data_IF_173449560727
#
_entry.id   IF_173449560727
#
_cell.length_a   1.000
_cell.length_b   1.000
_cell.length_c   1.000
_cell.angle_alpha   90.00
_cell.angle_beta   90.00
_cell.angle_gamma   90.00
#
_symmetry.space_group_name_H-M   'P 1'
#
loop_
_entity.id
_entity.type
_entity.pdbx_description
1 polymer ?
#
# COMPACT_ATOMS: atom_id res chain seq x y z
N UNK A 1 11.45 23.30 7.85
CA UNK A 1 11.51 22.20 6.78
C UNK A 1 11.03 21.07 7.48
N UNK A 2 10.27 20.09 7.49
CA UNK A 2 10.34 18.92 8.56
C UNK A 2 10.99 17.83 8.32
N UNK A 3 11.54 17.61 9.57
CA UNK A 3 12.52 16.28 9.27
C UNK A 3 11.75 14.90 9.05
N UNK A 4 10.40 14.72 9.25
CA UNK A 4 9.49 13.90 9.22
C UNK A 4 9.16 13.42 7.88
N UNK A 5 9.15 14.37 6.28
CA UNK A 5 9.21 14.61 5.35
C UNK A 5 10.12 13.82 4.53
N UNK A 6 11.82 14.25 5.23
CA UNK A 6 12.79 13.81 4.53
C UNK A 6 12.91 12.14 5.00
N UNK A 7 12.64 11.79 6.47
CA UNK A 7 12.61 10.48 6.80
C UNK A 7 11.67 9.89 5.70
N UNK A 8 10.52 10.01 5.72
CA UNK A 8 9.51 9.53 4.55
C UNK A 8 10.28 9.02 3.39
N UNK A 9 10.42 10.15 2.88
CA UNK A 9 11.21 10.17 1.41
C UNK A 9 12.72 9.20 1.81
N UNK A 10 13.46 9.12 2.46
CA UNK A 10 14.32 8.30 2.22
C UNK A 10 14.12 6.76 2.56
N UNK A 11 13.33 6.80 3.42
CA UNK A 11 12.41 5.39 3.50
C UNK A 11 11.46 4.68 2.51
N UNK A 12 10.52 5.37 1.74
CA UNK A 12 10.63 5.37 0.31
C UNK A 12 11.48 4.65 -0.55
N UNK A 13 12.74 5.69 -0.85
CA UNK A 13 13.84 5.44 -2.05
C UNK A 13 14.35 3.95 -1.67
N UNK A 14 14.37 3.63 -0.26
CA UNK A 14 15.20 2.87 -0.05
C UNK A 14 14.17 1.29 -0.10
N UNK A 15 13.15 1.58 0.30
CA UNK A 15 11.77 -0.04 -0.31
C UNK A 15 11.84 0.01 -1.72
N UNK A 16 11.63 0.87 -1.98
CA UNK A 16 11.66 0.57 -3.84
C UNK A 16 12.89 0.07 -4.22
N UNK A 17 14.24 0.62 -4.11
CA UNK A 17 15.34 -0.08 -4.54
C UNK A 17 15.34 -1.34 -4.48
N UNK A 18 15.17 -1.82 -3.05
CA UNK A 18 15.08 -3.19 -2.48
C UNK A 18 14.21 -4.00 -2.92
N UNK A 19 12.52 -3.71 -3.33
CA UNK A 19 11.93 -4.05 -4.27
C UNK A 19 12.50 -4.60 -5.67
N UNK A 20 12.84 -3.87 -6.41
CA UNK A 20 13.74 -3.93 -7.54
C UNK A 20 14.80 -4.95 -7.78
N UNK A 21 15.82 -5.22 -6.82
CA UNK A 21 16.90 -5.85 -6.41
C UNK A 21 16.37 -7.06 -6.15
N UNK A 22 16.10 -7.71 -5.16
CA UNK A 22 15.44 -8.84 -4.47
C UNK A 22 14.75 -9.83 -5.38
N UNK A 23 13.92 -9.24 -6.32
CA UNK A 23 12.97 -10.03 -6.95
C UNK A 23 13.68 -10.37 -7.92
N UNK A 24 14.77 -10.12 -8.56
CA UNK A 24 14.99 -10.56 -9.82
C UNK A 24 15.76 -11.79 -8.99
N UNK A 25 16.05 -12.18 -7.84
CA UNK A 25 17.18 -13.35 -7.59
C UNK A 25 16.36 -14.71 -7.07
N UNK A 26 15.13 -14.94 -7.00
CA UNK A 26 14.06 -15.40 -6.80
C UNK A 26 14.30 -16.73 -8.05
N UNK A 27 15.36 -18.01 -8.02
CA UNK A 27 15.00 -19.02 -8.63
C UNK A 27 14.83 -20.06 -7.74
N UNK A 28 13.81 -20.05 -7.96
CA UNK A 28 13.04 -21.59 -7.16
C UNK A 28 14.05 -22.88 -6.95
N UNK A 29 15.01 -22.53 -5.99
CA UNK A 29 16.06 -23.61 -4.88
C UNK A 29 15.54 -24.09 -3.78
N UNK A 30 15.59 -25.37 -3.47
CA UNK A 30 14.92 -25.68 -2.59
C UNK A 30 15.71 -25.63 -1.14
N UNK A 31 16.03 -23.82 -0.83
CA UNK A 31 16.53 -23.93 0.77
C UNK A 31 15.71 -22.75 1.26
N UNK A 32 14.44 -22.93 0.96
CA UNK A 32 13.31 -21.85 1.00
C UNK A 32 12.93 -20.96 2.75
N UNK A 33 13.80 -21.92 3.30
CA UNK A 33 13.56 -21.70 4.55
C UNK A 33 14.25 -20.25 5.31
N UNK A 34 15.13 -20.34 4.82
CA UNK A 34 16.69 -19.45 5.31
C UNK A 34 16.24 -17.94 4.30
N UNK A 35 15.95 -18.06 3.46
CA UNK A 35 15.56 -16.64 2.01
C UNK A 35 13.56 -16.26 2.87
N UNK A 36 12.92 -16.86 3.24
CA UNK A 36 11.66 -16.50 3.75
C UNK A 36 11.96 -15.52 5.09
N UNK A 37 12.64 -15.77 6.06
CA UNK A 37 12.79 -15.28 7.06
C UNK A 37 13.41 -13.46 6.66
N UNK A 38 14.74 -13.86 5.93
CA UNK A 38 15.21 -12.67 5.63
C UNK A 38 14.28 -11.84 5.09
N UNK A 39 13.46 -12.13 3.92
CA UNK A 39 12.45 -11.44 3.42
C UNK A 39 11.63 -11.12 4.23
N UNK A 40 10.52 -11.33 4.99
CA UNK A 40 9.87 -11.45 6.13
C UNK A 40 10.40 -10.60 6.81
N UNK A 41 11.49 -10.18 7.29
CA UNK A 41 12.53 -9.13 8.79
C UNK A 41 12.54 -8.46 7.69
N UNK A 42 12.60 -7.97 6.06
CA UNK A 42 12.72 -7.00 5.44
C UNK A 42 11.56 -5.99 5.32
N UNK A 43 10.74 -7.25 4.78
CA UNK A 43 9.15 -6.47 4.47
C UNK A 43 8.93 -5.77 6.02
N UNK A 44 9.08 -6.59 7.08
CA UNK A 44 8.70 -6.15 8.23
C UNK A 44 9.43 -4.86 8.49
N UNK A 45 10.62 -4.71 8.47
CA UNK A 45 11.49 -3.81 8.36
C UNK A 45 11.09 -2.32 8.02
N UNK A 46 10.85 -2.51 6.72
CA UNK A 46 10.03 -1.45 5.30
C UNK A 46 8.46 -1.28 6.38
N UNK A 47 7.61 -2.31 6.55
CA UNK A 47 6.13 -1.74 7.22
C UNK A 47 6.19 -0.97 8.43
N UNK A 48 7.21 -1.43 9.40
CA UNK A 48 7.47 -1.02 10.86
C UNK A 48 7.48 0.61 10.59
N UNK A 49 8.74 0.86 9.74
CA UNK A 49 9.21 2.28 9.22
C UNK A 49 7.70 3.04 8.88
N UNK A 50 6.83 2.38 8.37
CA UNK A 50 5.94 2.96 7.78
C UNK A 50 4.28 3.19 8.34
N UNK A 51 4.23 2.29 9.08
CA UNK A 51 3.46 1.78 10.59
C UNK A 51 2.72 3.09 11.38
N UNK A 52 4.06 3.99 11.81
CA UNK A 52 3.69 4.61 12.87
C UNK A 52 3.12 6.14 11.98
N UNK A 53 2.97 6.08 11.04
CA UNK A 53 1.87 7.20 10.28
C UNK A 53 0.30 6.60 9.98
N UNK A 54 0.26 5.22 9.96
CA UNK A 54 -1.07 4.43 10.08
C UNK A 54 -1.02 3.08 10.79
N UNK A 55 -1.78 4.13 12.33
CA UNK A 55 -2.00 2.30 12.90
C UNK A 55 -2.84 1.51 12.40
N UNK A 56 -4.23 1.59 11.40
CA UNK A 56 -4.46 0.34 11.20
C UNK A 56 -3.60 -0.54 10.31
N UNK A 57 -2.43 -0.27 9.60
CA UNK A 57 -1.87 -0.60 8.86
C UNK A 57 -0.88 -1.36 9.82
N UNK A 58 -0.51 -1.03 10.83
CA UNK A 58 0.49 -1.53 11.80
C UNK A 58 -0.20 -3.59 13.07
N UNK A 59 -1.80 -2.87 12.86
CA UNK A 59 -2.50 -4.03 13.32
C UNK A 59 -2.29 -4.87 12.29
N UNK A 60 -2.72 -4.83 10.75
CA UNK A 60 -2.69 -5.98 10.15
C UNK A 60 -1.44 -6.56 9.81
N UNK A 61 -0.15 -5.51 10.24
CA UNK A 61 1.02 -6.57 9.45
C UNK A 61 1.14 -7.38 10.91
N UNK A 62 1.24 -6.58 12.30
CA UNK A 62 1.18 -7.45 13.41
C UNK A 62 0.49 -8.61 13.43
N UNK A 63 -0.99 -8.37 12.89
CA UNK A 63 -1.62 -9.50 12.97
C UNK A 63 -1.24 -11.07 11.72
N UNK A 64 -1.06 -10.50 10.26
CA UNK A 64 -0.26 -11.42 9.86
C UNK A 64 1.11 -11.88 9.94
N UNK A 65 1.66 -11.02 11.12
CA UNK A 65 3.24 -11.86 11.52
C UNK A 65 2.57 -12.89 12.00
N UNK A 66 1.75 -12.63 13.67
CA UNK A 66 1.25 -13.30 14.35
C UNK A 66 0.86 -14.92 13.58
N UNK A 67 -0.40 -14.42 12.09
CA UNK A 67 -0.43 -16.12 12.21
C UNK A 67 0.55 -16.38 11.56
N UNK A 68 1.49 -15.90 10.52
CA UNK A 68 2.65 -16.81 10.43
C UNK A 68 3.37 -17.71 11.11
N UNK A 69 3.80 -17.27 12.63
CA UNK A 69 4.45 -17.79 13.48
C UNK A 69 3.20 -18.65 14.18
N UNK A 70 2.11 -18.37 13.95
CA UNK A 70 1.26 -19.50 14.79
C UNK A 70 1.03 -21.18 13.64
N UNK A 71 1.05 -20.15 12.58
CA UNK A 71 1.24 -21.37 11.53
C UNK A 71 2.18 -22.51 11.33
N UNK A 72 3.43 -21.80 11.40
CA UNK A 72 5.01 -22.78 11.50
C UNK A 72 4.69 -23.66 12.57
N UNK A 73 4.24 -22.94 14.12
CA UNK A 73 4.18 -23.75 15.33
C UNK A 73 3.04 -24.80 14.91
N UNK A 74 2.21 -25.14 14.34
CA UNK A 74 1.43 -25.79 14.10
C UNK A 74 1.75 -26.74 13.84
N UNK A 75 1.86 -28.41 14.55
CA UNK A 75 2.89 -29.96 14.02
C UNK A 75 1.82 -30.70 13.56
N UNK A 76 0.41 -30.26 13.49
CA UNK A 76 -0.74 -31.26 12.94
C UNK A 76 -1.21 -30.83 11.24
N UNK A 77 -1.64 -31.12 10.75
CA UNK A 77 -2.21 -30.75 8.86
C UNK A 77 -1.11 -29.70 8.26
N UNK A 78 0.01 -30.15 8.93
CA UNK A 78 1.60 -29.77 8.03
C UNK A 78 1.51 -29.35 6.48
N UNK A 79 0.23 -29.77 5.94
CA UNK A 79 0.41 -29.44 4.50
C UNK A 79 -0.88 -27.68 4.26
N UNK A 80 -1.87 -27.48 5.29
CA UNK A 80 -2.91 -26.74 5.09
C UNK A 80 -1.57 -25.17 6.28
N UNK A 81 -1.12 -25.89 7.70
CA UNK A 81 -0.05 -24.83 7.94
C UNK A 81 0.89 -23.79 7.21
N UNK A 82 1.63 -25.13 6.33
CA UNK A 82 2.82 -24.04 5.30
C UNK A 82 1.50 -23.61 4.45
N UNK A 83 0.91 -23.62 4.07
CA UNK A 83 -0.15 -22.95 3.13
C UNK A 83 -0.53 -22.03 3.75
N UNK A 84 -1.05 -21.64 4.61
CA UNK A 84 -1.34 -20.43 5.26
C UNK A 84 -0.14 -19.48 5.97
N UNK A 85 0.67 -20.17 6.17
CA UNK A 85 2.31 -19.41 6.11
C UNK A 85 2.37 -18.78 4.91
N UNK A 86 2.64 -19.55 3.51
CA UNK A 86 2.64 -19.05 2.54
C UNK A 86 1.75 -17.72 2.30
N UNK A 87 0.58 -18.08 2.46
CA UNK A 87 -0.75 -16.88 1.78
C UNK A 87 0.04 -15.51 2.84
N UNK A 88 -0.03 -16.18 4.10
CA UNK A 88 0.41 -14.85 5.03
C UNK A 88 1.79 -14.05 4.75
N UNK A 89 2.76 -14.76 4.34
CA UNK A 89 3.72 -14.17 3.70
C UNK A 89 3.83 -13.54 2.35
N UNK A 90 2.90 -13.91 1.43
CA UNK A 90 2.53 -13.46 0.05
C UNK A 90 1.95 -11.91 0.18
N UNK A 91 1.04 -12.17 1.42
CA UNK A 91 -0.26 -11.09 1.72
C UNK A 91 0.98 -9.72 2.00
N UNK A 92 2.24 -9.90 2.78
CA UNK A 92 3.03 -9.20 3.79
C UNK A 92 3.65 -8.34 2.50
N UNK A 93 3.84 -9.35 1.54
CA UNK A 93 4.98 -8.47 -0.27
C UNK A 93 3.91 -7.35 -0.94
N UNK A 94 2.70 -7.87 -0.67
CA UNK A 94 1.33 -7.45 -1.34
C UNK A 94 1.28 -5.93 -0.75
N UNK A 95 1.25 -6.03 0.48
CA UNK A 95 1.00 -4.96 1.15
C UNK A 95 1.88 -3.74 1.20
N UNK A 96 3.00 -4.14 1.24
CA UNK A 96 4.39 -3.62 0.98
C UNK A 96 4.77 -3.10 -0.37
N UNK A 97 4.39 -3.44 -1.59
CA UNK A 97 4.17 -3.18 -2.83
C UNK A 97 3.34 -1.99 -2.70
N UNK A 98 2.29 -2.19 -2.05
CA UNK A 98 0.76 -1.24 -2.39
C UNK A 98 0.96 0.54 -1.44
N UNK A 99 1.97 -0.51 -0.85
CA UNK A 99 2.55 1.37 0.07
C UNK A 99 3.61 2.08 -0.23
N UNK A 100 4.19 1.08 -0.80
CA UNK A 100 5.41 1.88 -1.83
C UNK A 100 5.32 3.20 -2.72
N UNK A 101 4.00 3.29 -2.70
CA UNK A 101 3.75 4.39 -3.72
C UNK A 101 3.75 5.62 -3.10
N UNK A 102 4.01 6.62 -3.64
CA UNK A 102 4.66 8.38 -3.01
C UNK A 102 3.06 8.92 -2.64
N UNK A 103 2.32 8.23 -2.66
CA UNK A 103 0.72 9.01 -2.64
C UNK A 103 0.14 9.01 -1.30
N UNK A 104 -0.60 10.05 -0.65
CA UNK A 104 -1.34 10.00 0.17
C UNK A 104 -2.41 8.74 0.44
N UNK A 105 -2.50 8.14 1.10
CA UNK A 105 -3.49 6.94 1.41
C UNK A 105 -5.15 7.40 1.02
N UNK A 106 -5.42 7.04 -0.01
CA UNK A 106 -6.92 7.96 0.14
C UNK A 106 -8.13 6.91 1.01
N UNK A 107 -9.11 7.69 1.47
CA UNK A 107 -10.14 7.16 2.41
C UNK A 107 -10.60 5.85 1.91
N UNK A 108 -10.90 5.40 0.80
CA UNK A 108 -11.43 4.51 0.67
C UNK A 108 -10.48 2.90 1.04
N UNK A 109 -9.40 3.25 0.75
CA UNK A 109 -8.12 2.52 0.83
C UNK A 109 -7.92 2.58 2.13
N UNK A 110 -8.16 3.26 3.15
CA UNK A 110 -8.22 2.95 4.64
C UNK A 110 -8.96 2.39 5.20
N UNK A 111 -10.31 2.78 5.05
CA UNK A 111 -11.32 1.46 5.18
C UNK A 111 -11.17 0.40 4.62
N UNK A 112 -10.23 0.04 3.49
CA UNK A 112 -9.96 -1.29 3.11
C UNK A 112 -9.32 -2.01 3.96
N UNK A 113 -8.64 -1.08 4.49
CA UNK A 113 -7.00 -1.51 5.39
C UNK A 113 -7.51 -1.98 6.91
N UNK A 114 -8.55 -1.00 7.15
CA UNK A 114 -9.24 -1.60 8.73
C UNK A 114 -9.85 -2.32 8.39
N UNK A 115 -11.18 -2.69 7.12
CA UNK A 115 -11.50 -4.19 7.32
C UNK A 115 -10.83 -5.25 6.93
N UNK A 116 -10.01 -5.26 6.24
CA UNK A 116 -8.96 -6.20 6.21
C UNK A 116 -8.09 -6.46 7.48
N UNK A 117 -7.56 -5.69 8.00
CA UNK A 117 -7.25 -6.01 9.72
C UNK A 117 -7.65 -6.48 10.70
N UNK A 118 -9.28 -6.20 10.78
CA UNK A 118 -10.35 -6.68 11.45
C UNK A 118 -10.66 -8.06 10.73
N UNK A 119 -10.59 -8.80 9.73
CA UNK A 119 -10.32 -9.77 9.29
C UNK A 119 -9.32 -10.93 9.80
N UNK A 120 -8.19 -10.01 9.77
CA UNK A 120 -6.92 -10.82 10.39
C UNK A 120 -7.13 -11.18 12.19
N UNK A 121 -7.13 -10.07 12.47
CA UNK A 121 -7.42 -10.32 14.31
C UNK A 121 -8.65 -11.37 14.42
N UNK A 122 -9.34 -11.43 13.58
CA UNK A 122 -10.29 -12.41 13.87
C UNK A 122 -10.17 -14.14 13.44
N UNK A 123 -9.53 -13.88 12.45
CA UNK A 123 -8.09 -15.28 11.85
C UNK A 123 -7.34 -15.53 13.21
N UNK A 124 -6.67 -14.60 13.69
CA UNK A 124 -5.74 -14.83 14.17
C UNK A 124 -6.37 -15.32 15.47
N UNK A 125 -7.44 -14.73 16.38
CA UNK A 125 -8.11 -15.17 17.41
C UNK A 125 -8.76 -16.73 16.94
N UNK A 126 -9.40 -17.07 16.06
CA UNK A 126 -9.56 -18.63 15.92
C UNK A 126 -8.48 -19.66 15.56
N UNK A 127 -7.10 -18.94 15.37
CA UNK A 127 -5.72 -19.83 15.04
C UNK A 127 -5.38 -19.97 16.70
N UNK A 128 -5.11 -18.78 17.45
CA UNK A 128 -5.12 -19.06 19.01
C UNK A 128 -6.28 -19.95 19.40
N UNK A 129 -7.70 -20.07 19.10
CA UNK A 129 -8.13 -21.15 19.90
C UNK A 129 -7.96 -22.02 19.52
N UNK A 130 -7.55 -22.53 18.40
CA UNK A 130 -7.41 -23.94 17.60
C UNK A 130 -6.30 -24.81 18.41
N UNK A 131 -4.96 -23.91 18.67
CA UNK A 131 -3.90 -23.72 19.55
C UNK A 131 -3.71 -24.16 20.69
N UNK A 132 -5.07 -23.69 21.32
CA UNK A 132 -5.43 -23.89 22.86
C UNK A 132 -5.93 -25.63 22.73
N UNK A 133 -6.56 -26.08 21.90
CA UNK A 133 -7.15 -27.13 21.82
C UNK A 133 -6.02 -28.45 21.25
N UNK A 134 -5.13 -28.08 20.81
CA UNK A 134 -3.99 -28.56 20.25
C UNK A 134 -3.49 -29.32 21.48
N UNK A 135 -3.25 -28.50 22.52
CA UNK A 135 -2.74 -28.86 24.14
C UNK A 135 -2.70 -31.09 24.34
N UNK A 136 -3.68 -30.69 24.15
CA UNK A 136 -4.65 -32.18 24.69
C UNK A 136 -4.30 -33.27 24.00
N UNK A 137 -3.29 -34.35 24.17
CA UNK A 137 -2.93 -35.66 23.06
C UNK A 137 -4.31 -36.26 23.08
N UNK A 138 -5.61 -36.63 23.62
CA UNK A 138 -6.96 -37.28 23.92
C UNK A 138 -7.58 -36.43 22.15
N UNK A 139 -7.41 -35.06 22.70
CA UNK A 139 -8.15 -34.09 22.05
C UNK A 139 -7.79 -33.94 20.44
N UNK A 140 -6.18 -34.17 20.44
CA UNK A 140 -5.72 -34.33 19.15
C UNK A 140 -6.36 -34.93 18.27
N UNK A 141 -5.91 -36.21 18.86
CA UNK A 141 -6.76 -37.61 17.40
C UNK A 141 -8.33 -37.52 17.42
N UNK A 142 -9.05 -36.92 18.34
CA UNK A 142 -10.38 -36.55 17.71
C UNK A 142 -10.92 -35.48 17.33
N UNK A 143 -9.66 -34.45 17.20
CA UNK A 143 -10.07 -33.14 16.42
C UNK A 143 -9.29 -32.85 14.77
N UNK A 144 -8.25 -33.84 14.82
CA UNK A 144 -7.38 -33.82 13.53
C UNK A 144 -8.21 -33.39 11.89
N UNK A 145 -9.59 -33.76 11.83
CA UNK A 145 -10.24 -33.81 11.04
C UNK A 145 -10.60 -32.18 11.23
N UNK A 146 -11.28 -31.44 12.21
CA UNK A 146 -11.49 -30.61 12.84
C UNK A 146 -10.66 -29.24 12.59
N UNK A 147 -9.73 -29.17 13.43
CA UNK A 147 -8.58 -28.34 13.08
C UNK A 147 -8.05 -28.51 11.52
N UNK A 148 -7.96 -29.30 10.48
CA UNK A 148 -7.76 -29.29 8.81
C UNK A 148 -8.90 -28.52 8.85
N UNK A 149 -10.14 -28.96 8.79
CA UNK A 149 -11.31 -27.71 8.42
C UNK A 149 -11.14 -26.13 8.67
N UNK A 150 -10.78 -25.82 9.96
CA UNK A 150 -10.58 -24.96 10.94
C UNK A 150 -9.52 -24.26 9.71
N UNK A 151 -8.78 -24.73 9.57
CA UNK A 151 -7.11 -23.93 8.68
C UNK A 151 -7.51 -23.95 7.41
N UNK A 152 -8.45 -24.64 6.85
CA UNK A 152 -8.94 -24.63 4.81
C UNK A 152 -9.96 -23.63 5.28
N UNK A 153 -10.76 -23.21 6.10
CA UNK A 153 -11.86 -22.00 6.46
C UNK A 153 -11.41 -20.93 6.38
N UNK A 154 -9.72 -20.73 7.58
CA UNK A 154 -8.77 -19.58 7.68
C UNK A 154 -8.34 -19.34 6.27
N UNK A 155 -7.62 -20.33 5.38
CA UNK A 155 -6.80 -19.82 4.35
C UNK A 155 -7.93 -19.12 3.60
N UNK A 156 -8.83 -19.83 3.61
CA UNK A 156 -10.68 -19.06 2.23
C UNK A 156 -10.77 -17.81 2.77
N UNK A 157 -11.03 -17.45 4.25
CA UNK A 157 -11.13 -16.14 5.20
C UNK A 157 -9.89 -15.46 4.29
N UNK A 158 -8.87 -16.04 4.59
CA UNK A 158 -7.59 -14.48 4.20
C UNK A 158 -7.61 -14.85 2.82
N UNK A 159 -7.76 -15.60 1.66
CA UNK A 159 -7.55 -15.41 0.60
C UNK A 159 -9.28 -14.50 0.07
N UNK A 160 -10.21 -14.11 0.85
CA UNK A 160 -11.18 -13.51 0.29
C UNK A 160 -10.78 -12.31 0.89
N UNK A 161 -10.22 -11.94 2.04
CA UNK A 161 -10.12 -11.00 2.32
C UNK A 161 -8.75 -10.06 2.07
N UNK A 162 -8.01 -10.77 0.85
CA UNK A 162 -6.94 -10.74 0.10
C UNK A 162 -7.45 -9.79 -1.24
N UNK A 163 -8.33 -10.46 -1.33
CA UNK A 163 -9.10 -10.40 -2.85
C UNK A 163 -10.13 -8.94 -3.07
N UNK A 164 -10.52 -9.15 -1.36
CA UNK A 164 -10.92 -7.62 -1.23
C UNK A 164 -10.27 -6.37 -0.82
N UNK A 165 -9.00 -6.57 -0.26
CA UNK A 165 -8.06 -5.66 0.10
C UNK A 165 -7.68 -5.20 -1.59
N UNK A 166 -7.20 -6.35 -2.61
CA UNK A 166 -6.30 -6.43 -3.89
C UNK A 166 -7.39 -5.04 -4.68
N UNK A 167 -8.16 -5.67 -4.72
CA UNK A 167 -9.78 -4.95 -5.42
C UNK A 167 -9.91 -3.64 -4.65
N UNK A 168 -9.61 -3.10 -4.13
CA UNK A 168 -10.06 -2.16 -3.15
C UNK A 168 -8.80 -1.19 -3.69
N UNK A 169 -7.33 -2.19 -3.46
CA UNK A 169 -6.45 -1.04 -3.94
C UNK A 169 -5.81 -0.48 -5.60
N UNK A 170 -6.73 -1.36 -6.12
CA UNK A 170 -6.65 -1.72 -7.84
C UNK A 170 -7.64 -0.59 -8.46
N UNK A 171 -8.73 -0.05 -7.73
CA UNK A 171 -9.83 0.64 -8.07
C UNK A 171 -9.26 2.36 -7.40
N UNK A 172 -8.20 2.33 -6.55
CA UNK A 172 -7.41 3.75 -6.51
C UNK A 172 -6.40 4.21 -7.54
N UNK A 173 -6.01 2.98 -7.63
CA UNK A 173 -4.99 3.31 -9.03
C UNK A 173 -5.70 3.68 -10.34
N UNK A 174 -6.89 3.58 -10.85
CA UNK A 174 -7.78 3.73 -11.41
C UNK A 174 -8.21 5.50 -11.41
N UNK A 175 -9.00 5.22 -10.05
CA UNK A 175 -9.15 6.49 -9.99
C UNK A 175 -8.06 7.53 -9.83
N UNK A 176 -6.75 7.52 -9.42
CA UNK A 176 -5.86 8.23 -9.55
C UNK A 176 -5.43 8.67 -11.31
N UNK A 177 -5.55 7.42 -11.85
CA UNK A 177 -4.89 7.55 -13.43
C UNK A 177 -6.35 8.57 -14.00
N UNK A 178 -7.38 8.31 -13.54
CA UNK A 178 -8.55 8.65 -14.07
C UNK A 178 -8.33 10.64 -13.70
N UNK A 179 -7.79 10.91 -12.53
CA UNK A 179 -7.54 11.90 -12.25
C UNK A 179 -6.32 12.99 -12.58
N UNK A 180 -5.34 12.27 -13.35
CA UNK A 180 -4.11 12.29 -13.97
C UNK A 180 -4.49 12.76 -14.96
N UNK A 181 -5.30 11.93 -16.10
CA UNK A 181 -5.36 12.27 -17.29
C UNK A 181 -6.52 13.48 -17.85
N UNK A 182 -7.57 13.99 -16.47
CA UNK A 182 -8.41 15.31 -16.63
C UNK A 182 -7.95 15.79 -16.47
N UNK A 183 -6.72 16.32 -15.42
CA UNK A 183 -5.31 17.16 -15.30
C UNK A 183 -4.79 17.65 -16.44
N UNK A 184 -4.35 16.43 -17.14
CA UNK A 184 -3.55 16.27 -18.38
C UNK A 184 -4.36 16.87 -19.40
N UNK A 185 -6.14 16.72 -20.01
CA UNK A 185 -6.45 16.91 -21.02
C UNK A 185 -7.03 18.45 -20.52
N UNK A 186 -7.26 18.80 -19.62
CA UNK A 186 -7.34 20.61 -18.89
C UNK A 186 -6.14 21.37 -19.70
N UNK A 187 -5.27 20.64 -18.90
CA UNK A 187 -3.52 21.42 -19.52
C UNK A 187 -3.36 21.44 -20.97
N UNK A 188 -3.63 20.49 -21.77
CA UNK A 188 -3.56 20.46 -22.94
C UNK A 188 -4.60 21.28 -24.04
N UNK A 189 -5.68 21.23 -23.43
CA UNK A 189 -6.75 22.03 -23.91
C UNK A 189 -6.09 24.04 -23.59
N UNK A 190 -5.73 24.08 -22.79
CA UNK A 190 -5.44 25.08 -22.30
C UNK A 190 -4.21 25.75 -22.95
N UNK A 191 -3.06 24.78 -23.56
CA UNK A 191 -1.88 24.79 -23.99
C UNK A 191 -2.07 24.90 -25.76
N UNK A 192 -3.60 24.44 -26.46
CA UNK A 192 -3.92 24.41 -27.67
C UNK A 192 -4.55 25.73 -27.96
N UNK A 193 -5.57 26.14 -26.63
CA UNK A 193 -5.92 27.61 -26.63
C UNK A 193 -4.45 29.00 -27.02
N UNK A 194 -3.71 28.69 -25.93
CA UNK A 194 -2.66 29.78 -26.02
C UNK A 194 -2.13 29.82 -27.64
N UNK A 195 -1.62 28.46 -27.89
CA UNK A 195 -1.29 28.55 -29.30
C UNK A 195 -1.91 28.88 -30.73
N UNK A 196 -3.06 28.54 -30.38
CA UNK A 196 -4.17 28.69 -31.68
C UNK A 196 -4.03 30.57 -30.98
N UNK A 197 -4.04 31.09 -29.79
CA UNK A 197 -3.65 32.87 -29.90
C UNK A 197 -2.25 33.23 -30.46
N UNK A 198 -1.52 32.74 -30.19
CA UNK A 198 0.17 32.87 -30.58
C UNK A 198 0.33 32.94 -32.14
N UNK A 199 -0.45 31.97 -32.63
CA UNK A 199 -0.26 31.72 -34.33
C UNK A 199 -1.41 32.59 -35.20
N UNK A 200 -2.43 33.09 -34.65
CA UNK A 200 -3.14 34.02 -35.32
C UNK A 200 -2.87 35.64 -35.64
N UNK A 201 -2.44 35.79 -36.89
CA UNK A 201 -1.80 36.80 -37.52
C UNK A 201 -2.71 38.22 -37.13
N UNK A 202 -4.10 38.20 -36.68
CA UNK A 202 -5.12 38.92 -36.17
C UNK A 202 -4.75 39.62 -34.83
N UNK A 203 -4.29 38.29 -33.78
CA UNK A 203 -3.56 38.85 -32.61
C UNK A 203 -2.28 39.02 -32.88
N UNK A 204 -1.48 39.01 -33.65
CA UNK A 204 0.30 39.62 -33.52
C UNK A 204 0.01 40.83 -34.01
N UNK A 205 -0.51 41.96 -34.75
CA UNK A 205 -0.67 42.78 -34.51
C UNK A 205 -1.37 44.13 -33.74
N UNK A 206 -2.53 43.26 -33.08
CA UNK A 206 -2.48 44.21 -31.71
C UNK A 206 -1.74 43.66 -30.43
N UNK A 207 -1.11 42.65 -30.60
CA UNK A 207 0.21 42.23 -29.37
C UNK A 207 1.03 43.02 -29.21
N UNK A 208 1.15 43.70 -30.27
CA UNK A 208 3.11 44.47 -30.73
C UNK A 208 2.50 45.82 -29.56
N UNK A 209 1.56 46.43 -29.28
CA UNK A 209 1.19 47.25 -28.69
C UNK A 209 1.17 46.92 -26.98
N UNK A 210 0.55 45.90 -26.51
CA UNK A 210 0.01 45.93 -25.35
C UNK A 210 1.18 44.98 -24.13
N UNK A 211 2.55 44.36 -24.67
CA UNK A 211 3.30 43.80 -23.78
C UNK A 211 2.35 42.33 -23.46
N UNK A 212 1.60 42.29 -23.63
CA UNK A 212 0.61 40.80 -22.96
C UNK A 212 1.83 39.60 -23.07
N UNK A 213 2.29 39.49 -23.85
CA UNK A 213 3.34 37.73 -24.21
C UNK A 213 4.09 37.98 -22.99
N UNK A 214 4.37 38.83 -22.07
CA UNK A 214 5.39 38.84 -21.06
C UNK A 214 4.24 38.41 -19.76
N UNK A 215 3.12 38.76 -19.40
CA UNK A 215 2.22 38.90 -19.02
C UNK A 215 1.26 37.32 -18.52
N UNK A 216 1.42 36.51 -19.81
CA UNK A 216 0.94 35.23 -20.27
C UNK A 216 2.11 34.22 -19.94
N UNK A 217 3.53 34.41 -20.37
CA UNK A 217 4.42 33.53 -19.77
C UNK A 217 4.74 34.03 -18.09
N UNK A 218 4.21 34.87 -17.53
CA UNK A 218 4.33 34.80 -16.03
C UNK A 218 3.45 34.00 -15.39
N UNK A 219 2.44 34.64 -15.62
CA UNK A 219 0.83 33.96 -15.26
C UNK A 219 0.97 32.15 -15.55
N UNK A 220 1.78 31.77 -16.61
CA UNK A 220 1.81 30.45 -16.81
C UNK A 220 3.31 29.55 -15.95
N UNK A 221 3.95 30.61 -15.60
CA UNK A 221 5.12 30.10 -14.61
C UNK A 221 4.76 30.05 -13.10
N UNK A 222 3.37 31.17 -13.42
CA UNK A 222 3.08 31.35 -11.64
C UNK A 222 2.78 30.21 -11.30
N UNK A 223 1.29 29.51 -12.45
CA UNK A 223 0.55 28.66 -11.94
C UNK A 223 1.09 26.96 -12.33
N UNK A 224 2.09 27.21 -12.88
CA UNK A 224 3.13 26.04 -12.21
C UNK A 224 3.92 25.76 -11.24
N UNK A 225 4.33 26.94 -11.13
CA UNK A 225 4.31 27.14 -9.71
C UNK A 225 3.63 26.89 -8.37
N UNK A 226 2.79 27.30 -8.61
CA UNK A 226 1.34 27.29 -7.97
C UNK A 226 0.82 25.80 -7.73
N UNK A 227 0.53 25.36 -8.47
CA UNK A 227 0.11 23.62 -9.05
C UNK A 227 0.94 22.46 -7.94
N UNK A 228 2.80 23.30 -8.92
CA UNK A 228 3.48 22.28 -7.72
C UNK A 228 3.48 22.72 -5.92
N UNK A 229 3.52 24.21 -5.96
CA UNK A 229 2.94 24.36 -3.99
C UNK A 229 1.80 23.95 -3.92
N UNK A 230 0.85 23.39 -4.78
CA UNK A 230 -0.46 22.93 -3.76
C UNK A 230 -0.47 21.51 -3.87
N UNK A 231 -0.18 21.19 -4.95
CA UNK A 231 0.43 19.75 -4.44
C UNK A 231 1.44 19.24 -3.35
N UNK A 232 2.20 20.30 -2.71
CA UNK A 232 2.91 20.31 -1.51
C UNK A 232 2.29 20.62 -0.36
N UNK A 233 1.29 21.22 -0.65
CA UNK A 233 0.71 22.09 0.42
C UNK A 233 -1.04 20.75 1.28
N UNK A 234 -1.64 20.44 -0.26
CA UNK A 234 -2.21 19.22 0.23
C UNK A 234 -1.25 17.62 0.70
N UNK A 235 -0.06 17.55 0.48
CA UNK A 235 0.66 17.05 1.21
C UNK A 235 1.04 17.40 2.65
N UNK A 236 0.53 18.55 3.01
CA UNK A 236 1.13 18.86 4.95
C UNK A 236 -0.42 19.49 5.13
N UNK A 237 -1.52 19.34 4.67
CA UNK A 237 -2.65 19.61 5.45
C UNK A 237 -3.48 18.78 5.52
N UNK A 238 -2.93 17.13 5.65
CA UNK A 238 -3.05 16.24 6.13
C UNK A 238 -2.70 16.08 7.48
N UNK A 239 -1.54 16.64 8.19
CA UNK A 239 -1.36 17.00 9.95
C UNK A 239 -2.54 18.08 10.99
N UNK A 240 -3.39 17.66 11.58
CA UNK A 240 -3.93 18.55 12.89
C UNK A 240 -5.48 18.08 12.27
N UNK A 241 -5.17 16.81 13.44
CA UNK A 241 -6.30 16.48 14.33
C UNK A 241 -6.15 15.41 15.10
N UNK A 242 -5.35 15.01 16.09
CA UNK A 242 -5.32 13.91 17.06
C UNK A 242 -5.79 14.64 17.87
N UNK A 243 -7.12 14.45 18.92
CA UNK A 243 -7.73 14.77 20.13
C UNK A 243 -6.58 14.17 20.78
N UNK A 244 -6.09 15.70 21.72
CA UNK A 244 -5.29 14.66 23.12
C UNK A 244 -6.40 14.26 24.03
N UNK A 245 -6.10 12.86 24.25
CA UNK A 245 -6.73 12.28 25.45
C UNK A 245 -5.78 12.79 26.67
#
# INVERSE_FOLDING_TARGET
MNRISALFVRGRKAIRNFVKGSFGRLKLGANTGANTQDLLRTALTALHACSGAYPPLDGAVSALVAILEMSERITHSKKEARELARHSADLLKILAQAISGPGVVSEPMLASITSFESTLTEIQSELAKARLEDRSLFWRFAHLNRTQRTLRNINRRLDDASRKFTIGSAARSEAYVRQVLTLCKKIFVFQGIIVFFCASPVWQRRGAELNIFSASRFTFNHLINMLATDTRARGMSSNVHSPKF
#
